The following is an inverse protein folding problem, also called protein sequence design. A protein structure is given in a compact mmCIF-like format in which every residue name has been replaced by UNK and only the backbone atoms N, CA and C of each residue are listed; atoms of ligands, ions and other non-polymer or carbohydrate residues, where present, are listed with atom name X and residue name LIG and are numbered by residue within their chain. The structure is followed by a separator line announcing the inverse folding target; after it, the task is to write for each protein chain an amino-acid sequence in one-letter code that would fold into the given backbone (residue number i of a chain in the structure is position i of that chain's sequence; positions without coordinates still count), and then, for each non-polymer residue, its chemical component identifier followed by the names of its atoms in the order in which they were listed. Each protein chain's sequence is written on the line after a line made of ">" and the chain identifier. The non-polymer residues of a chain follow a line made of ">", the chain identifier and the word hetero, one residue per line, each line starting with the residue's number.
data_IF_544430016315
#
_entry.id   IF_544430016315
#
_cell.length_a   1.000
_cell.length_b   1.000
_cell.length_c   1.000
_cell.angle_alpha   90.00
_cell.angle_beta   90.00
_cell.angle_gamma   90.00
#
_symmetry.space_group_name_H-M   'P 1'
#
loop_
_entity.id
_entity.type
_entity.pdbx_description
1 polymer ?
#
# COMPACT_ATOMS: atom_id res chain seq x y z
N UNK A 1 -52.95 27.71 -38.14
CA UNK A 1 -52.06 26.73 -37.99
C UNK A 1 -50.77 26.57 -37.83
N UNK A 2 -50.26 26.56 -36.34
CA UNK A 2 -49.05 26.10 -35.50
C UNK A 2 -48.45 24.57 -35.84
N UNK A 3 -47.59 24.79 -36.38
CA UNK A 3 -47.04 23.24 -36.70
C UNK A 3 -45.62 23.26 -35.69
N UNK A 4 -46.01 22.82 -34.59
CA UNK A 4 -44.80 22.33 -33.81
C UNK A 4 -43.71 21.42 -34.20
N UNK A 5 -42.41 21.65 -34.07
CA UNK A 5 -41.79 20.49 -34.48
C UNK A 5 -40.52 20.83 -33.18
N UNK A 6 -40.74 19.30 -32.81
CA UNK A 6 -40.07 18.48 -32.30
C UNK A 6 -38.91 18.04 -32.27
N UNK A 7 -38.03 18.80 -31.50
CA UNK A 7 -36.76 18.46 -31.50
C UNK A 7 -36.42 17.21 -30.94
N UNK A 8 -36.18 16.13 -31.33
CA UNK A 8 -35.89 14.45 -30.38
C UNK A 8 -34.28 14.60 -30.88
N UNK A 9 -33.46 15.21 -29.27
CA UNK A 9 -32.54 14.59 -28.41
C UNK A 9 -32.25 13.50 -28.53
N UNK A 10 -31.84 12.27 -29.27
CA UNK A 10 -31.36 11.31 -28.85
C UNK A 10 -29.86 11.49 -28.83
N UNK A 11 -29.15 11.90 -27.71
CA UNK A 11 -27.98 11.92 -27.07
C UNK A 11 -27.62 10.39 -26.68
N UNK A 12 -26.95 9.63 -27.54
CA UNK A 12 -26.65 8.37 -27.12
C UNK A 12 -25.80 7.95 -25.75
N UNK A 13 -26.43 6.96 -25.13
CA UNK A 13 -25.87 6.21 -24.18
C UNK A 13 -24.43 6.14 -23.82
N UNK A 14 -23.83 7.30 -22.89
CA UNK A 14 -22.23 6.88 -23.33
C UNK A 14 -22.28 5.69 -22.19
N UNK A 15 -21.73 4.60 -22.91
CA UNK A 15 -21.31 3.70 -22.19
C UNK A 15 -20.30 4.07 -21.42
N UNK A 16 -20.15 4.53 -19.95
CA UNK A 16 -18.78 4.23 -19.19
C UNK A 16 -19.10 2.76 -19.47
N UNK A 17 -18.06 2.07 -19.53
CA UNK A 17 -17.45 0.65 -19.81
C UNK A 17 -16.13 1.59 -18.57
N UNK A 18 -16.53 0.92 -17.17
CA UNK A 18 -16.02 0.99 -16.05
C UNK A 18 -14.71 0.20 -16.77
N UNK A 19 -13.85 0.65 -16.79
CA UNK A 19 -12.29 0.71 -17.14
C UNK A 19 -11.59 0.67 -15.35
N UNK A 20 -11.88 -0.64 -14.97
CA UNK A 20 -11.83 -0.59 -13.56
C UNK A 20 -10.31 -0.40 -13.70
N UNK A 21 -9.62 0.20 -13.50
CA UNK A 21 -7.75 0.42 -13.64
C UNK A 21 -7.21 -0.46 -12.63
N UNK A 22 -7.00 -0.99 -12.94
CA UNK A 22 -5.98 -2.08 -12.36
C UNK A 22 -4.72 -1.00 -12.67
N UNK A 23 -4.24 -0.20 -11.95
CA UNK A 23 -3.51 0.53 -11.74
C UNK A 23 -2.17 -0.62 -10.77
N UNK A 24 -1.74 -1.60 -11.94
CA UNK A 24 -0.56 -1.89 -10.34
C UNK A 24 0.81 -0.97 -10.91
N UNK A 25 0.87 -0.39 -9.87
CA UNK A 25 2.23 0.27 -9.52
C UNK A 25 3.30 -0.81 -10.01
N UNK A 26 4.43 -0.66 -10.81
CA UNK A 26 5.23 -1.39 -11.29
C UNK A 26 6.33 -1.27 -10.47
N UNK A 27 6.44 -0.53 -9.73
CA UNK A 27 7.34 -0.54 -8.17
C UNK A 27 6.65 0.60 -7.22
N UNK A 28 7.06 0.00 -5.59
CA UNK A 28 6.36 1.00 -4.43
C UNK A 28 7.53 1.47 -3.77
N UNK A 29 8.00 2.88 -3.80
CA UNK A 29 8.91 3.28 -3.22
C UNK A 29 8.04 4.24 -1.20
N UNK A 30 8.84 4.32 -0.68
CA UNK A 30 8.13 5.36 0.35
C UNK A 30 9.44 5.46 1.10
N UNK A 31 9.80 6.58 1.72
CA UNK A 31 11.05 7.17 2.14
C UNK A 31 10.29 7.93 3.38
N UNK A 32 10.57 7.70 5.05
CA UNK A 32 10.14 8.35 5.84
C UNK A 32 11.16 8.72 7.18
N UNK A 33 11.60 10.01 7.58
CA UNK A 33 12.35 10.63 8.49
C UNK A 33 11.99 11.22 9.90
N UNK A 34 12.12 10.51 10.92
CA UNK A 34 11.85 11.25 12.06
C UNK A 34 12.81 11.84 12.75
N UNK A 35 13.31 13.64 12.59
CA UNK A 35 14.59 13.78 13.15
C UNK A 35 14.64 14.17 14.56
N UNK A 36 13.72 13.76 15.37
CA UNK A 36 13.34 13.97 17.15
C UNK A 36 13.76 12.61 17.33
N UNK A 37 13.69 11.31 16.36
CA UNK A 37 13.98 10.44 17.11
C UNK A 37 15.42 9.90 16.04
N UNK A 38 15.91 10.62 15.27
CA UNK A 38 17.09 9.98 14.67
C UNK A 38 16.89 8.82 13.85
N UNK A 39 16.01 8.49 13.67
CA UNK A 39 15.23 7.46 12.66
C UNK A 39 15.03 7.56 11.23
N UNK A 40 15.22 6.73 9.71
CA UNK A 40 14.40 7.01 8.56
C UNK A 40 13.88 5.20 8.81
N UNK A 41 13.32 5.28 7.51
CA UNK A 41 12.24 3.76 7.46
C UNK A 41 12.08 4.28 5.70
N UNK A 42 12.96 3.28 5.27
CA UNK A 42 12.77 3.03 3.42
C UNK A 42 11.97 1.93 3.46
N UNK A 43 10.59 1.84 2.51
CA UNK A 43 10.54 0.56 2.12
C UNK A 43 10.22 0.37 0.54
N UNK A 44 10.59 -0.34 0.52
CA UNK A 44 10.75 -0.92 -1.32
C UNK A 44 9.74 -1.75 -1.65
N UNK A 45 8.94 -1.98 -2.64
CA UNK A 45 8.60 -3.15 -3.23
C UNK A 45 8.51 -3.26 -4.45
N UNK A 46 8.77 -4.81 -4.94
CA UNK A 46 9.06 -4.86 -6.53
C UNK A 46 7.92 -4.57 -7.20
N UNK A 47 6.04 -4.45 -6.59
CA UNK A 47 5.36 -4.30 -7.32
C UNK A 47 4.14 -4.03 -6.22
N UNK A 48 2.96 -3.01 -6.28
CA UNK A 48 2.14 -2.72 -5.79
C UNK A 48 0.86 -3.03 -6.42
N UNK A 49 -0.30 -3.31 -5.86
CA UNK A 49 -1.32 -3.83 -6.03
C UNK A 49 -2.84 -3.26 -5.08
N UNK A 50 -3.99 -2.67 -5.86
CA UNK A 50 -5.04 -2.79 -4.78
C UNK A 50 -5.51 -3.72 -4.36
N UNK A 51 -5.26 -4.34 -2.93
CA UNK A 51 -5.79 -5.06 -2.48
C UNK A 51 -7.41 -5.62 -2.31
N UNK A 52 -7.77 -6.34 -2.05
CA UNK A 52 -8.95 -6.79 -1.97
C UNK A 52 -10.18 -6.03 -0.79
N UNK A 53 -9.47 -5.53 -0.10
CA UNK A 53 -10.40 -4.28 0.97
C UNK A 53 -9.20 -2.95 0.78
N UNK A 54 -10.39 -2.09 0.35
CA UNK A 54 -9.53 -0.67 0.20
C UNK A 54 -9.58 -0.07 1.87
N UNK A 55 -8.20 0.40 2.13
CA UNK A 55 -7.82 1.12 2.03
C UNK A 55 -6.14 0.64 1.74
N UNK A 56 -5.73 -0.79 1.61
CA UNK A 56 -4.81 -1.54 1.42
C UNK A 56 -4.28 -2.01 -0.47
N UNK A 57 -2.64 -1.54 -0.03
CA UNK A 57 -2.07 -2.16 -1.25
C UNK A 57 -1.62 -3.25 -0.89
N UNK A 58 -1.45 -4.47 -1.62
CA UNK A 58 -0.84 -5.85 -1.72
C UNK A 58 0.83 -5.51 -2.20
N UNK A 59 1.90 -5.73 -1.06
CA UNK A 59 3.03 -5.01 -1.64
C UNK A 59 3.92 -6.79 -1.94
N UNK A 60 5.10 -6.84 -3.58
CA UNK A 60 5.06 -7.85 -3.82
C UNK A 60 6.96 -7.83 -3.52
N UNK A 61 7.56 -8.78 -2.89
CA UNK A 61 9.27 -8.85 -2.75
C UNK A 61 9.22 -7.23 -1.70
N UNK A 62 8.96 -7.20 -0.91
CA UNK A 62 9.06 -5.96 0.14
C UNK A 62 10.01 -6.23 0.64
N UNK A 63 11.01 -5.04 1.04
CA UNK A 63 11.92 -4.85 2.25
C UNK A 63 11.31 -3.23 2.73
N UNK A 64 11.76 -3.23 3.76
CA UNK A 64 11.66 -2.28 5.22
C UNK A 64 12.99 -2.34 5.53
N UNK A 65 13.84 -1.09 5.65
CA UNK A 65 15.26 -0.62 6.11
C UNK A 65 14.43 0.35 6.99
N UNK A 66 15.12 -0.08 8.32
CA UNK A 66 15.28 1.14 9.39
C UNK A 66 16.98 1.67 9.78
N UNK A 67 16.49 3.28 9.66
CA UNK A 67 18.45 3.36 9.64
C UNK A 67 18.05 4.19 11.44
N UNK A 68 18.81 3.99 11.85
CA UNK A 68 19.26 5.21 13.01
C UNK A 68 20.43 5.85 12.92
N UNK A 69 20.14 7.21 12.47
CA UNK A 69 21.03 8.64 11.98
C UNK A 69 21.78 8.44 13.06
N UNK A 70 22.30 8.57 14.09
CA UNK A 70 22.51 8.77 15.06
C UNK A 70 24.01 7.41 15.24
N UNK A 71 23.55 6.23 15.54
CA UNK A 71 24.29 5.06 15.91
C UNK A 71 24.81 4.27 14.26
N UNK A 72 24.20 5.00 13.04
CA UNK A 72 24.43 4.68 11.90
C UNK A 72 23.97 2.89 11.67
N UNK A 73 23.12 2.77 12.59
CA UNK A 73 22.90 0.76 12.88
C UNK A 73 21.83 0.70 11.51
N UNK A 74 21.71 -0.17 10.71
CA UNK A 74 20.54 -0.39 9.70
C UNK A 74 19.85 -1.84 10.16
N UNK A 75 18.36 -1.77 10.14
CA UNK A 75 17.92 -3.16 10.25
C UNK A 75 17.14 -3.26 9.01
N UNK A 76 17.12 -4.43 8.60
CA UNK A 76 16.49 -5.23 7.35
C UNK A 76 15.87 -6.43 7.47
N UNK A 77 14.10 -6.01 7.01
CA UNK A 77 13.75 -6.77 6.80
C UNK A 77 12.91 -7.40 5.57
N UNK A 78 13.19 -8.34 4.76
CA UNK A 78 12.17 -8.36 3.65
C UNK A 78 11.83 -9.89 3.94
N UNK A 79 10.52 -9.77 3.12
CA UNK A 79 9.74 -10.87 2.43
C UNK A 79 8.73 -10.95 1.26
N UNK A 80 8.27 -11.80 0.77
CA UNK A 80 8.24 -11.96 -0.66
C UNK A 80 6.49 -11.25 -0.71
N UNK A 81 5.96 -11.18 0.62
CA UNK A 81 4.62 -10.45 0.12
C UNK A 81 4.18 -9.70 2.00
N UNK A 82 3.29 -8.10 1.79
CA UNK A 82 3.12 -7.10 2.42
C UNK A 82 2.44 -6.68 2.44
N UNK A 83 1.97 -6.11 2.82
CA UNK A 83 0.62 -4.58 2.78
C UNK A 83 0.90 -3.49 3.05
N UNK A 84 0.86 -2.13 2.88
CA UNK A 84 0.54 -1.12 2.82
C UNK A 84 -0.97 -0.76 3.17
N UNK A 85 -1.20 -0.57 4.27
CA UNK A 85 -2.44 0.17 4.55
C UNK A 85 -2.39 1.61 5.35
N UNK A 86 -3.19 2.15 4.00
CA UNK A 86 -2.80 3.49 3.70
C UNK A 86 -3.33 4.37 4.54
N UNK A 87 -4.23 4.28 5.18
CA UNK A 87 -5.62 4.97 6.08
C UNK A 87 -4.53 5.15 7.53
N UNK A 88 -3.49 4.03 8.26
CA UNK A 88 -3.41 3.94 9.31
C UNK A 88 -1.55 4.30 8.72
N UNK A 89 -1.29 4.28 7.87
CA UNK A 89 0.19 4.64 7.26
C UNK A 89 0.92 3.59 8.12
N UNK A 90 1.52 2.65 7.70
CA UNK A 90 1.90 1.45 8.78
C UNK A 90 2.19 -0.19 7.73
N UNK A 91 3.05 -0.54 7.33
CA UNK A 91 3.10 -1.92 6.54
C UNK A 91 3.31 -2.61 7.34
N UNK A 92 2.67 -3.56 6.75
CA UNK A 92 2.41 -5.31 7.82
C UNK A 92 3.63 -6.16 6.95
N UNK A 93 4.66 -6.94 7.37
CA UNK A 93 5.07 -8.13 6.79
C UNK A 93 4.78 -9.14 7.55
N UNK A 94 4.36 -10.26 6.48
CA UNK A 94 3.70 -11.54 8.12
C UNK A 94 4.73 -12.57 7.21
N UNK A 95 4.86 -13.75 8.23
CA UNK A 95 5.79 -14.73 8.28
C UNK A 95 4.70 -16.09 7.97
N UNK A 96 4.19 -16.16 7.12
CA UNK A 96 3.62 -17.55 6.71
C UNK A 96 4.34 -18.83 6.75
N UNK A 97 3.76 -19.83 7.31
CA UNK A 97 3.69 -21.65 7.26
C UNK A 97 2.51 -22.17 6.52
N UNK A 98 3.04 -22.43 5.20
CA UNK A 98 1.70 -23.02 4.34
C UNK A 98 0.00 -23.23 4.28
N UNK A 99 -0.31 -22.79 5.24
CA UNK A 99 -2.06 -22.69 5.61
C UNK A 99 -2.20 -21.26 7.21
N UNK A 100 -0.80 -20.91 7.84
CA UNK A 100 -0.65 -20.40 9.06
C UNK A 100 -0.33 -18.97 8.88
N UNK A 101 -0.54 -17.59 9.29
CA UNK A 101 -0.15 -16.27 9.69
C UNK A 101 0.45 -16.88 10.64
N UNK A 102 2.15 -16.96 11.46
CA UNK A 102 2.51 -17.00 12.56
C UNK A 102 3.00 -16.17 13.20
N UNK A 103 3.52 -15.11 12.05
CA UNK A 103 3.62 -13.70 12.95
C UNK A 103 3.94 -12.23 12.05
N UNK A 104 3.21 -11.27 12.42
CA UNK A 104 3.24 -10.16 11.79
C UNK A 104 3.95 -9.22 12.58
N UNK A 105 5.11 -8.49 11.43
CA UNK A 105 5.70 -7.53 12.07
C UNK A 105 5.23 -5.59 11.18
N UNK A 106 4.63 -5.11 11.95
CA UNK A 106 4.19 -4.32 11.62
C UNK A 106 4.53 -2.65 11.75
N UNK A 107 5.22 -2.05 11.00
CA UNK A 107 6.14 -0.88 10.74
C UNK A 107 5.31 0.19 11.03
N UNK A 108 5.01 1.22 12.08
CA UNK A 108 4.22 2.42 11.86
C UNK A 108 5.21 3.24 11.53
N UNK A 109 4.67 4.15 10.14
CA UNK A 109 5.63 4.67 9.54
C UNK A 109 5.54 6.06 10.13
N UNK A 110 4.68 6.84 11.07
CA UNK A 110 5.03 7.83 11.44
C UNK A 110 5.41 7.96 12.73
N UNK A 111 5.30 6.83 13.44
CA UNK A 111 6.45 6.54 14.87
C UNK A 111 7.53 5.73 14.48
N UNK A 112 8.07 5.53 12.85
CA UNK A 112 9.09 5.42 13.01
C UNK A 112 9.43 3.69 14.19
N UNK A 113 8.42 3.10 14.29
CA UNK A 113 8.46 1.89 15.32
C UNK A 113 8.58 0.57 14.21
N UNK A 114 8.94 -0.52 14.96
CA UNK A 114 8.24 -1.98 15.14
C UNK A 114 7.74 -2.52 15.77
N UNK A 115 6.38 -3.13 15.53
CA UNK A 115 5.98 -3.95 16.41
C UNK A 115 5.57 -5.68 15.91
N UNK A 116 5.95 -6.12 16.90
CA UNK A 116 6.09 -7.58 16.54
C UNK A 116 4.28 -8.20 17.30
N UNK A 117 3.49 -8.53 16.22
CA UNK A 117 2.42 -9.39 16.46
C UNK A 117 2.35 -11.38 16.71
N UNK A 118 2.34 -11.53 17.59
CA UNK A 118 2.29 -13.05 17.46
C UNK A 118 0.56 -13.24 17.62
N UNK A 119 -0.09 -14.35 16.69
CA UNK A 119 -1.06 -14.75 16.50
C UNK A 119 -1.56 -15.99 16.85
N UNK A 120 -2.07 -15.96 17.95
CA UNK A 120 -2.23 -17.35 18.77
C UNK A 120 -3.35 -18.04 17.83
#
# INVERSE_FOLDING_TARGET
>A
MKTLSLMTLIAGSIAFGQAQMESSISKFELDSCNSKLGKCISVHADRAESGSTTPNMVLRNVSVKIRNTKTKKEDVYSKATGFFDIKNQRVIISEYTKNKVLKETVFLISEMNVRHMEMK
#
